data_IF_129360026832
#
_entry.id   IF_129360026832
#
_cell.length_a   1.000
_cell.length_b   1.000
_cell.length_c   1.000
_cell.angle_alpha   90.00
_cell.angle_beta   90.00
_cell.angle_gamma   90.00
#
_symmetry.space_group_name_H-M   'P 1'
#
loop_
_entity.id
_entity.type
_entity.pdbx_description
1 polymer ?
#
# COMPACT_ATOMS: atom_id res chain seq x y z
N UNK A 1 -11.34 -11.21 13.34
CA UNK A 1 -11.28 -10.99 11.53
C UNK A 1 -10.67 -10.12 11.29
N UNK A 2 -9.86 -9.88 10.85
CA UNK A 2 -9.38 -8.99 10.11
C UNK A 2 -9.75 -8.35 9.15
N UNK A 3 -9.27 -6.77 9.14
CA UNK A 3 -10.29 -6.12 8.00
C UNK A 3 -9.15 -5.14 7.52
N UNK A 4 -9.22 -4.54 6.06
CA UNK A 4 -7.77 -3.79 5.51
C UNK A 4 -8.85 -2.27 5.25
N UNK A 5 -7.78 -1.41 5.21
CA UNK A 5 -8.37 0.09 5.29
C UNK A 5 -7.35 0.15 3.99
N UNK A 6 -8.06 1.00 2.69
CA UNK A 6 -7.56 0.47 1.17
C UNK A 6 -7.77 2.05 1.33
N UNK A 7 -6.65 2.98 0.35
CA UNK A 7 -6.90 3.78 -0.51
C UNK A 7 -6.56 3.24 -2.17
N UNK A 8 -7.56 2.69 -2.22
CA UNK A 8 -7.19 2.47 -4.09
C UNK A 8 -6.68 1.57 -4.62
N UNK A 9 -6.03 0.50 -3.71
CA UNK A 9 -5.49 -0.56 -4.15
C UNK A 9 -6.13 -2.18 -4.16
N UNK A 10 -7.38 -2.21 -4.75
CA UNK A 10 -7.83 -2.94 -5.21
C UNK A 10 -6.99 -3.92 -6.47
N UNK A 11 -6.79 -5.03 -6.27
CA UNK A 11 -6.67 -5.77 -7.91
C UNK A 11 -7.86 -5.05 -8.51
N UNK A 12 -7.02 -5.18 -9.92
CA UNK A 12 -8.19 -5.04 -11.27
C UNK A 12 -8.73 -3.48 -11.05
N UNK A 13 -8.24 -3.02 -12.66
CA UNK A 13 -8.69 -1.87 -13.59
C UNK A 13 -9.69 -1.57 -13.01
N UNK A 14 -11.08 -2.16 -12.92
CA UNK A 14 -12.38 -1.89 -12.48
C UNK A 14 -12.74 -1.28 -11.37
N UNK A 15 -11.74 -1.55 -10.38
CA UNK A 15 -12.34 -0.90 -8.63
C UNK A 15 -11.33 0.35 -8.24
N UNK A 16 -10.70 0.85 -8.99
CA UNK A 16 -9.71 2.00 -8.63
C UNK A 16 -10.97 3.15 -8.90
N UNK A 17 -11.24 3.96 -7.89
CA UNK A 17 -11.78 5.62 -7.49
C UNK A 17 -11.85 6.45 -9.17
N UNK A 18 -10.54 6.43 -9.81
CA UNK A 18 -10.48 7.09 -10.67
C UNK A 18 -11.77 6.48 -11.96
N UNK A 19 -11.76 5.23 -11.99
CA UNK A 19 -13.14 4.38 -12.84
C UNK A 19 -14.42 4.68 -12.32
N UNK A 20 -14.75 4.62 -10.84
CA UNK A 20 -16.05 5.00 -10.28
C UNK A 20 -16.58 6.29 -10.24
N UNK A 21 -15.35 7.38 -10.41
CA UNK A 21 -16.12 8.66 -10.35
C UNK A 21 -15.52 8.92 -11.80
N UNK A 22 -15.14 8.99 -12.76
CA UNK A 22 -15.24 9.50 -14.20
C UNK A 22 -13.65 10.01 -14.14
N UNK A 23 -12.96 9.99 -13.47
CA UNK A 23 -11.57 11.07 -13.11
C UNK A 23 -10.46 10.22 -14.15
N UNK A 24 -9.44 11.21 -14.80
CA UNK A 24 -8.55 10.87 -14.81
C UNK A 24 -7.01 9.71 -14.17
N UNK A 25 -6.40 9.09 -14.43
CA UNK A 25 -5.57 8.42 -13.87
C UNK A 25 -4.42 9.78 -13.47
N UNK A 26 -3.88 9.80 -12.66
CA UNK A 26 -3.43 10.74 -11.63
C UNK A 26 -3.70 12.21 -11.54
N UNK A 27 -4.80 12.25 -11.31
CA UNK A 27 -5.85 13.40 -11.08
C UNK A 27 -5.78 13.69 -9.05
N UNK A 28 -5.41 14.96 -8.76
CA UNK A 28 -5.01 14.95 -7.42
C UNK A 28 -6.62 15.55 -6.85
N UNK A 29 -6.86 14.38 -6.27
CA UNK A 29 -8.22 15.06 -5.24
C UNK A 29 -7.59 15.88 -4.05
N UNK A 30 -8.83 16.73 -3.77
CA UNK A 30 -8.89 17.75 -2.92
C UNK A 30 -8.55 17.08 -1.50
N UNK A 31 -9.22 16.15 -0.70
CA UNK A 31 -9.16 15.92 0.25
C UNK A 31 -8.53 14.59 0.23
N UNK A 32 -7.86 13.43 1.45
CA UNK A 32 -7.33 12.23 1.12
C UNK A 32 -9.12 11.37 1.19
N UNK A 33 -9.55 10.23 0.21
CA UNK A 33 -10.07 9.73 0.31
C UNK A 33 -9.82 7.94 1.14
N UNK A 34 -10.75 7.60 1.68
CA UNK A 34 -10.20 6.51 2.93
C UNK A 34 -11.62 5.11 2.27
N UNK A 35 -10.83 4.04 1.99
CA UNK A 35 -12.19 3.16 1.29
C UNK A 35 -11.24 1.97 2.33
N UNK A 36 -13.34 1.39 2.12
CA UNK A 36 -12.94 0.01 3.21
C UNK A 36 -13.09 -1.44 2.42
N UNK A 37 -12.51 -1.83 2.17
CA UNK A 37 -12.70 -3.67 1.96
C UNK A 37 -12.32 -4.93 2.67
N UNK A 38 -13.33 -5.96 2.54
CA UNK A 38 -13.26 -7.11 2.94
C UNK A 38 -12.53 -7.61 2.63
N UNK A 39 -11.31 -8.23 3.59
CA UNK A 39 -10.45 -9.38 3.18
C UNK A 39 -10.66 -10.41 3.13
N UNK A 40 -10.87 -10.93 1.83
CA UNK A 40 -11.64 -11.99 1.25
C UNK A 40 -10.94 -12.50 0.31
N UNK A 41 -10.16 -13.27 -0.12
CA UNK A 41 -9.07 -13.73 -1.88
C UNK A 41 -10.36 -14.37 -2.35
N UNK A 42 -11.24 -15.40 -2.20
CA UNK A 42 -12.17 -16.04 -2.50
C UNK A 42 -13.46 -14.61 -3.15
N UNK A 43 -13.66 -13.89 -2.80
CA UNK A 43 -14.40 -12.75 -2.84
C UNK A 43 -13.71 -11.53 -3.64
N UNK A 44 -11.89 -11.90 -3.62
CA UNK A 44 -11.55 -10.84 -4.09
C UNK A 44 -11.56 -9.25 -3.65
N UNK A 45 -11.54 -9.36 -2.50
CA UNK A 45 -11.87 -8.28 -1.33
C UNK A 45 -12.50 -7.21 -1.57
N UNK A 46 -13.41 -7.62 -1.88
CA UNK A 46 -15.16 -6.03 -2.26
C UNK A 46 -14.66 -4.95 -1.56
N UNK A 47 -14.82 -3.74 -2.33
CA UNK A 47 -15.52 -2.39 -1.65
C UNK A 47 -16.71 -2.89 -0.60
N UNK A 48 -16.24 -2.13 0.65
CA UNK A 48 -17.57 -2.32 1.89
C UNK A 48 -17.51 -0.71 2.06
N UNK A 49 -18.60 -0.98 2.49
CA UNK A 49 -19.37 1.03 3.37
C UNK A 49 -19.11 0.69 5.02
N UNK A 50 -19.03 1.31 5.82
CA UNK A 50 -19.10 1.55 7.16
C UNK A 50 -20.31 0.73 7.72
N UNK A 51 -22.00 0.80 7.02
CA UNK A 51 -22.86 -0.21 7.27
C UNK A 51 -22.56 -1.03 7.28
N UNK A 52 -21.43 -1.30 5.84
CA UNK A 52 -21.22 -3.32 5.83
C UNK A 52 -20.57 -4.00 6.76
N UNK A 53 -19.85 -2.79 7.83
CA UNK A 53 -18.89 -3.41 8.87
C UNK A 53 -19.47 -3.15 9.84
N UNK A 54 -20.03 -2.36 10.75
CA UNK A 54 -21.36 -2.00 10.91
C UNK A 54 -21.75 -3.77 11.31
N UNK A 55 -23.06 -3.69 10.26
CA UNK A 55 -24.26 -4.66 10.52
C UNK A 55 -23.58 -6.47 10.10
N UNK A 56 -22.45 -6.49 10.09
CA UNK A 56 -21.85 -7.65 10.21
C UNK A 56 -20.76 -7.50 11.54
N UNK A 57 -20.84 -6.87 12.51
CA UNK A 57 -19.85 -6.57 13.72
C UNK A 57 -18.21 -7.17 13.35
N UNK A 58 -18.10 -6.55 12.60
CA UNK A 58 -16.74 -6.74 11.81
C UNK A 58 -15.62 -5.76 12.52
N UNK A 59 -16.42 -4.38 12.68
CA UNK A 59 -15.49 -3.29 13.58
C UNK A 59 -16.70 -2.48 13.90
N UNK A 60 -16.46 -2.18 15.25
CA UNK A 60 -17.62 -1.08 16.02
C UNK A 60 -16.87 0.53 15.83
N UNK A 61 -17.94 1.67 16.18
CA UNK A 61 -17.38 2.73 15.56
C UNK A 61 -16.10 3.28 16.14
N UNK A 62 -15.62 3.28 17.23
CA UNK A 62 -14.29 3.75 17.76
C UNK A 62 -13.49 3.11 16.90
N UNK A 63 -13.38 1.50 16.95
CA UNK A 63 -12.26 1.31 15.84
C UNK A 63 -12.26 1.40 14.51
N UNK A 64 -13.17 1.93 14.02
CA UNK A 64 -13.39 2.60 12.33
C UNK A 64 -12.81 4.02 12.70
N UNK A 65 -13.20 4.63 13.41
CA UNK A 65 -12.31 5.86 13.36
C UNK A 65 -11.47 6.20 13.99
N UNK A 66 -10.61 5.31 14.71
CA UNK A 66 -9.47 5.07 14.58
C UNK A 66 -7.94 5.08 13.83
N UNK A 67 -8.88 3.59 13.07
CA UNK A 67 -8.24 3.52 11.75
C UNK A 67 -8.16 4.15 10.73
N UNK A 68 -8.88 5.58 10.52
CA UNK A 68 -9.60 6.43 9.66
C UNK A 68 -8.99 7.45 10.09
N UNK A 69 -8.43 7.57 11.26
CA UNK A 69 -7.81 8.93 11.90
C UNK A 69 -6.02 8.40 11.88
N UNK A 70 -5.75 6.99 12.06
CA UNK A 70 -4.55 6.96 11.39
C UNK A 70 -3.92 6.69 10.12
N UNK A 71 -5.30 5.81 9.57
CA UNK A 71 -5.22 6.23 7.89
C UNK A 71 -4.16 7.20 7.05
N UNK A 72 -5.08 8.58 7.63
CA UNK A 72 -5.05 10.02 7.40
C UNK A 72 -3.92 10.47 7.90
N UNK A 73 -3.46 10.25 9.20
CA UNK A 73 -1.68 10.54 9.82
C UNK A 73 -0.61 10.38 8.91
N UNK A 74 -0.84 8.40 8.46
CA UNK A 74 -0.05 8.10 7.77
C UNK A 74 0.12 8.29 6.32
N UNK A 75 -0.92 9.08 5.75
CA UNK A 75 -0.72 9.90 4.26
C UNK A 75 -0.45 10.94 4.42
N UNK A 76 -0.45 11.47 5.63
CA UNK A 76 0.03 13.47 5.68
C UNK A 76 1.94 12.63 5.41
N UNK A 77 2.17 11.84 6.76
CA UNK A 77 3.93 11.56 6.67
C UNK A 77 4.14 10.78 5.55
N UNK A 78 4.09 9.84 5.11
CA UNK A 78 4.01 9.24 3.81
C UNK A 78 4.44 10.27 2.78
N UNK A 79 3.02 11.42 2.29
CA UNK A 79 2.97 11.93 1.25
C UNK A 79 4.08 12.73 1.34
N UNK A 80 4.56 13.48 2.89
CA UNK A 80 5.87 14.61 3.02
C UNK A 80 7.35 13.75 2.62
N UNK A 81 7.18 12.63 3.18
CA UNK A 81 8.43 12.21 2.75
C UNK A 81 8.39 11.62 1.38
N UNK A 82 7.75 10.98 0.73
CA UNK A 82 7.65 10.44 -0.91
C UNK A 82 8.13 12.04 -1.70
N UNK A 83 7.32 12.69 -1.19
CA UNK A 83 7.44 14.61 -2.14
C UNK A 83 8.91 15.01 -1.59
N UNK A 84 9.53 14.48 -0.73
CA UNK A 84 10.66 15.28 0.02
C UNK A 84 11.48 14.94 -1.08
N UNK A 85 11.49 13.32 -1.55
CA UNK A 85 12.79 13.09 -2.80
C UNK A 85 12.13 12.60 -4.26
N UNK A 86 11.12 13.58 -4.65
CA UNK A 86 10.58 13.43 -5.71
C UNK A 86 9.72 12.09 -6.21
N UNK A 87 9.07 11.36 -5.15
CA UNK A 87 7.95 10.55 -5.45
C UNK A 87 6.60 11.38 -5.29
N UNK A 88 5.74 11.21 -5.66
CA UNK A 88 4.27 11.09 -5.96
C UNK A 88 3.33 9.63 -5.16
N UNK A 89 3.24 9.88 -3.92
CA UNK A 89 2.31 8.86 -3.40
C UNK A 89 0.73 8.78 -4.26
N UNK A 90 0.56 8.12 -5.19
CA UNK A 90 -0.57 8.13 -5.47
C UNK A 90 -1.97 7.43 -4.66
N UNK A 91 -2.00 6.07 -3.83
CA UNK A 91 -2.21 5.74 -3.32
C UNK A 91 -1.40 4.50 -2.64
N UNK A 92 -2.21 4.23 -1.29
CA UNK A 92 -1.59 2.94 -0.45
C UNK A 92 -2.29 2.11 0.22
N UNK A 93 -2.32 0.88 0.52
CA UNK A 93 -2.78 0.46 1.36
C UNK A 93 -2.57 -0.52 2.67
N UNK A 94 -3.10 -0.18 3.23
CA UNK A 94 -3.17 -0.48 4.93
C UNK A 94 -4.31 -1.80 5.65
N UNK A 95 -3.26 -2.58 6.39
CA UNK A 95 -4.33 -3.72 7.28
C UNK A 95 -3.99 -3.08 8.53
N UNK A 96 -5.19 -3.28 9.35
CA UNK A 96 -5.36 -3.13 10.84
C UNK A 96 -5.91 -4.75 11.02
N UNK A 97 -5.26 -4.87 12.38
CA UNK A 97 -5.67 -5.89 13.70
C UNK A 97 -6.26 -5.53 15.01
N UNK A 98 -6.32 -6.49 15.36
CA UNK A 98 -6.79 -5.88 16.99
C UNK A 98 -5.04 -6.76 17.55
N UNK A 99 -4.95 -5.85 18.89
CA UNK A 99 -4.11 -6.65 19.56
C UNK A 99 -4.45 -6.69 20.59
N UNK A 100 -4.16 -7.65 21.78
CA UNK A 100 -4.33 -7.42 22.85
C UNK A 100 -3.18 -7.37 24.29
N UNK A 101 -3.29 -6.56 24.73
CA UNK A 101 -2.16 -6.63 25.97
C UNK A 101 -2.77 -6.60 27.22
N UNK A 102 -2.75 -7.45 28.22
CA UNK A 102 -3.45 -7.53 29.82
C UNK A 102 -5.07 -6.73 29.35
N UNK A 103 -5.64 -7.30 29.03
CA UNK A 103 -7.07 -6.72 28.86
C UNK A 103 -7.32 -5.33 28.17
N UNK A 104 -6.25 -4.64 27.48
CA UNK A 104 -6.57 -3.39 26.65
C UNK A 104 -6.16 -4.31 25.50
N UNK A 105 -7.38 -3.76 24.35
CA UNK A 105 -7.88 -4.00 23.30
C UNK A 105 -7.53 -2.71 22.42
N UNK A 106 -6.01 -2.90 21.59
CA UNK A 106 -5.90 -2.01 20.74
C UNK A 106 -5.76 -2.01 19.63
N UNK A 107 -6.46 -1.63 18.20
CA UNK A 107 -6.41 -1.37 16.94
C UNK A 107 -4.59 -0.68 16.39
N UNK A 108 -3.89 -1.80 15.40
CA UNK A 108 -3.00 -1.48 15.09
C UNK A 108 -2.35 -1.63 13.98
N UNK A 109 -1.67 -0.92 13.25
CA UNK A 109 -1.30 -1.59 11.61
C UNK A 109 -0.20 -2.62 11.85
N UNK A 110 -0.82 -3.69 11.00
CA UNK A 110 -0.48 -5.06 10.73
C UNK A 110 0.14 -5.98 9.62
N UNK A 111 0.24 -4.76 8.54
CA UNK A 111 0.78 -4.87 7.45
C UNK A 111 2.19 -3.92 6.97
N UNK A 112 2.54 -4.47 6.13
CA UNK A 112 3.65 -3.10 5.81
C UNK A 112 3.41 -2.33 4.90
N UNK A 113 4.58 -1.33 5.04
CA UNK A 113 4.23 -0.22 4.02
C UNK A 113 5.79 0.24 3.23
N UNK A 114 5.26 -0.57 1.89
CA UNK A 114 6.33 -0.88 0.66
C UNK A 114 5.57 -0.26 -0.13
N UNK A 115 6.48 -0.58 -1.86
CA UNK A 115 6.25 -0.39 -2.98
C UNK A 115 5.25 -1.43 -3.31
N UNK A 116 4.80 -2.10 -2.91
CA UNK A 116 4.05 -3.55 -3.22
C UNK A 116 2.89 -2.93 -2.60
N UNK A 117 2.90 -2.43 -1.34
CA UNK A 117 1.49 -1.65 -1.11
C UNK A 117 1.32 -0.57 -1.52
N UNK A 118 1.95 0.57 -1.71
CA UNK A 118 2.04 1.69 -2.50
C UNK A 118 2.24 2.28 -3.36
N UNK A 119 1.24 2.62 -4.16
CA UNK A 119 1.46 3.53 -5.53
C UNK A 119 2.26 4.95 -5.55
N UNK A 120 3.62 4.54 -6.20
CA UNK A 120 4.66 5.44 -6.31
C UNK A 120 5.15 6.26 -8.15
N UNK A 121 5.06 7.28 -7.90
CA UNK A 121 5.23 8.13 -9.21
C UNK A 121 6.24 8.80 -9.17
N UNK A 122 7.59 8.90 -10.34
CA UNK A 122 8.13 9.68 -10.13
C UNK A 122 8.18 11.39 -10.36
N UNK A 123 8.33 12.18 -9.83
CA UNK A 123 7.36 13.88 -9.95
C UNK A 123 7.66 14.24 -11.00
N UNK A 124 8.58 13.69 -11.99
CA UNK A 124 9.66 14.80 -13.05
C UNK A 124 8.80 13.86 -14.13
N UNK A 125 8.62 12.35 -14.36
CA UNK A 125 7.94 11.62 -15.84
C UNK A 125 7.15 11.06 -15.29
N UNK A 126 6.42 11.33 -13.98
CA UNK A 126 5.01 10.00 -13.62
C UNK A 126 5.26 8.65 -13.90
N UNK A 127 6.92 8.40 -14.22
CA UNK A 127 7.28 6.72 -14.43
C UNK A 127 6.74 6.15 -13.04
N UNK A 128 6.29 5.03 -13.01
CA UNK A 128 5.92 4.07 -11.94
C UNK A 128 6.85 3.17 -11.26
N UNK A 129 6.90 3.40 -9.95
CA UNK A 129 7.89 2.82 -9.12
C UNK A 129 7.41 2.06 -8.43
N UNK A 130 6.58 1.53 -8.45
CA UNK A 130 6.13 0.28 -7.44
C UNK A 130 5.63 -1.02 -8.27
N UNK A 131 4.83 -1.67 -7.29
CA UNK A 131 4.20 -2.86 -8.06
C UNK A 131 3.15 -3.38 -9.68
N UNK A 132 2.77 -2.04 -10.00
CA UNK A 132 2.20 -1.69 -11.55
C UNK A 132 2.92 -2.33 -12.28
N UNK A 133 4.10 -1.99 -12.16
CA UNK A 133 5.42 -2.41 -13.13
C UNK A 133 4.86 -3.57 -13.51
N UNK A 134 5.17 -4.45 -12.36
CA UNK A 134 4.72 -6.22 -12.41
C UNK A 134 3.51 -6.37 -13.50
N UNK A 135 2.49 -5.75 -12.73
CA UNK A 135 0.87 -5.71 -13.01
C UNK A 135 0.70 -5.30 -14.55
N UNK A 136 1.51 -4.11 -15.42
CA UNK A 136 1.30 -3.78 -16.51
C UNK A 136 2.68 -4.35 -17.14
N UNK A 137 3.04 -5.15 -17.04
CA UNK A 137 3.99 -6.18 -17.69
C UNK A 137 5.09 -4.80 -18.41
N UNK A 138 5.51 -3.81 -17.81
CA UNK A 138 6.23 -2.71 -17.91
C UNK A 138 8.02 -3.04 -17.64
N UNK A 139 8.42 -4.26 -17.21
CA UNK A 139 9.62 -4.61 -16.69
C UNK A 139 10.14 -3.52 -15.65
N UNK A 140 11.28 -3.99 -15.02
CA UNK A 140 12.16 -3.03 -14.20
C UNK A 140 11.93 -3.22 -12.74
N UNK A 141 11.33 -3.82 -12.51
CA UNK A 141 10.39 -3.65 -10.94
C UNK A 141 11.30 -4.11 -9.90
N UNK A 142 12.68 -4.51 -9.53
CA UNK A 142 13.36 -4.58 -9.19
C UNK A 142 14.70 -3.24 -8.82
N UNK A 143 15.10 -2.57 -10.37
CA UNK A 143 15.07 -1.53 -10.95
C UNK A 143 14.58 -0.49 -9.91
N UNK A 144 12.96 -0.35 -9.83
CA UNK A 144 11.87 0.98 -9.47
C UNK A 144 12.12 0.69 -7.94
N UNK A 145 12.23 -0.72 -7.42
CA UNK A 145 12.31 -0.64 -5.90
C UNK A 145 13.54 0.00 -5.27
N UNK A 146 14.83 -0.14 -5.75
CA UNK A 146 15.93 0.42 -5.86
C UNK A 146 16.13 1.92 -5.91
N UNK A 147 15.24 2.34 -7.21
CA UNK A 147 15.43 3.67 -7.17
C UNK A 147 14.58 4.32 -5.97
N UNK A 148 13.53 3.68 -5.62
CA UNK A 148 13.07 4.39 -4.32
C UNK A 148 13.60 4.24 -3.04
N UNK A 149 14.35 3.00 -2.81
CA UNK A 149 15.23 2.57 -1.49
C UNK A 149 15.86 3.99 -1.63
N UNK A 150 17.13 3.99 -2.75
CA UNK A 150 18.35 5.04 -3.23
C UNK A 150 17.92 6.28 -2.95
N UNK A 151 16.45 7.18 -3.04
CA UNK A 151 15.95 8.19 -3.05
C UNK A 151 15.56 8.12 -1.31
N UNK A 152 15.36 7.67 -0.65
CA UNK A 152 14.94 7.10 0.16
C UNK A 152 16.61 6.96 1.14
N UNK A 153 17.45 7.16 0.87
CA UNK A 153 18.54 7.04 1.80
C UNK A 153 18.35 5.80 2.53
N UNK A 154 17.69 4.46 1.91
CA UNK A 154 17.79 3.20 3.08
C UNK A 154 18.57 2.16 2.41
N UNK A 155 19.22 2.72 1.62
CA UNK A 155 20.02 1.33 0.16
C UNK A 155 21.51 1.71 0.86
N UNK A 156 22.10 0.80 1.40
CA UNK A 156 23.65 1.16 2.07
C UNK A 156 24.80 1.50 0.49
N UNK A 157 25.51 2.35 1.24
CA UNK A 157 26.62 2.80 0.06
C UNK A 157 26.99 1.51 -0.79
N UNK A 158 27.17 1.30 -1.66
CA UNK A 158 28.31 0.54 -2.50
C UNK A 158 27.44 -1.00 -2.92
N UNK A 159 26.25 -1.11 -2.34
CA UNK A 159 25.63 -2.32 -3.02
C UNK A 159 25.19 -2.21 -4.47
N UNK A 160 26.09 -3.53 -4.80
CA UNK A 160 26.03 -3.90 -6.32
C UNK A 160 24.56 -4.77 -6.29
N UNK A 161 23.79 -4.41 -7.67
CA UNK A 161 22.41 -4.92 -7.86
C UNK A 161 22.71 -6.08 -8.57
N UNK A 162 23.79 -6.25 -8.90
CA UNK A 162 24.36 -7.97 -9.12
C UNK A 162 24.58 -8.99 -8.27
N UNK A 163 24.90 -8.21 -7.30
CA UNK A 163 24.97 -9.48 -5.98
C UNK A 163 24.15 -9.97 -5.52
N UNK A 164 22.44 -8.74 -5.31
CA UNK A 164 21.63 -8.65 -4.79
C UNK A 164 20.82 -9.59 -5.81
N UNK A 165 20.68 -9.73 -6.77
CA UNK A 165 20.13 -11.07 -8.11
C UNK A 165 20.91 -11.96 -7.84
N UNK A 166 22.17 -12.44 -7.49
CA UNK A 166 23.10 -13.84 -7.33
C UNK A 166 22.82 -14.20 -5.55
N UNK A 167 22.40 -12.88 -4.54
CA UNK A 167 22.10 -13.51 -3.23
C UNK A 167 20.44 -13.96 -2.97
N UNK A 168 19.27 -13.54 -4.16
CA UNK A 168 18.22 -13.74 -4.48
C UNK A 168 18.23 -15.36 -4.81
N UNK A 169 18.84 -15.49 -5.73
CA UNK A 169 18.84 -16.70 -6.65
C UNK A 169 19.60 -17.68 -5.65
N UNK A 170 20.72 -17.76 -5.03
CA UNK A 170 21.14 -18.51 -4.29
C UNK A 170 20.14 -18.92 -3.01
N UNK A 171 19.46 -17.88 -2.26
CA UNK A 171 18.73 -18.49 -1.12
C UNK A 171 16.92 -19.19 -2.03
N UNK A 172 16.86 -18.87 -3.08
CA UNK A 172 15.44 -19.72 -3.69
C UNK A 172 15.81 -20.67 -3.74
N UNK A 173 17.79 -21.16 -4.05
CA UNK A 173 18.24 -22.66 -4.41
C UNK A 173 18.46 -23.76 -3.58
N UNK A 174 18.32 -22.86 -2.43
CA UNK A 174 18.57 -23.44 -0.93
C UNK A 174 17.73 -24.05 0.08
N UNK A 175 15.71 -23.55 -0.80
CA UNK A 175 14.98 -24.05 -0.07
C UNK A 175 14.15 -25.09 -0.82
N UNK A 176 14.98 -25.53 -2.15
CA UNK A 176 14.70 -26.77 -3.36
C UNK A 176 15.08 -28.00 -2.94
N UNK A 177 15.95 -28.10 -1.85
CA UNK A 177 16.68 -29.38 -1.47
C UNK A 177 16.26 -30.04 -0.42
#
# INVERSE_FOLDING_TARGET
>A
RDWSVSRGLGDVYKRQIVNRLGLNEGSILKNPIVEYYYKNDALGDPIITIEHIKINDWANEEEIKKATNISLRINDILSGLFRAVGIKLVDFKLEFGRYWNNEEKKIILVDEISPDTCRLWDTKNEKKLDKDRFRKDLGGLIEAYQEVAKRLGIMPEGTNIKEIKTGISKTIKLKKS
#
